data_IF_075477175576
#
_entry.id   IF_075477175576
#
_cell.length_a   1.000
_cell.length_b   1.000
_cell.length_c   1.000
_cell.angle_alpha   90.00
_cell.angle_beta   90.00
_cell.angle_gamma   90.00
#
_symmetry.space_group_name_H-M   'P 1'
#
loop_
_entity.id
_entity.type
_entity.pdbx_description
1 polymer ?
#
# COMPACT_ATOMS: atom_id res chain seq x y z
N UNK A 1 -14.92 7.17 -17.18
CA UNK A 1 -14.59 6.15 -16.34
C UNK A 1 -14.34 6.23 -15.00
N UNK A 2 -14.37 7.08 -13.82
CA UNK A 2 -13.65 8.01 -12.38
C UNK A 2 -12.55 6.44 -12.16
N UNK A 3 -11.52 6.95 -12.37
CA UNK A 3 -10.13 5.61 -11.97
C UNK A 3 -9.70 6.24 -10.11
N UNK A 4 -10.39 4.86 -9.10
CA UNK A 4 -9.78 5.47 -8.07
C UNK A 4 -8.70 5.28 -8.15
N UNK A 5 -8.02 5.98 -7.04
CA UNK A 5 -6.85 5.78 -6.84
C UNK A 5 -6.72 5.67 -5.30
N UNK A 6 -5.75 4.54 -4.76
CA UNK A 6 -5.69 4.27 -3.43
C UNK A 6 -4.06 3.94 -3.42
N UNK A 7 -3.87 4.60 -1.67
CA UNK A 7 -2.20 4.52 -1.54
C UNK A 7 -1.92 3.39 -0.90
N UNK A 8 -0.89 2.53 -1.22
CA UNK A 8 0.24 2.00 -0.15
C UNK A 8 1.41 2.73 0.05
N UNK A 9 1.87 2.83 1.60
CA UNK A 9 2.81 3.54 2.30
C UNK A 9 3.68 1.77 2.19
N UNK A 10 5.07 2.18 1.59
CA UNK A 10 5.89 1.20 1.45
C UNK A 10 7.28 1.28 1.95
N UNK A 11 8.21 -0.04 2.68
CA UNK A 11 9.50 0.38 2.85
C UNK A 11 10.07 0.48 1.39
N UNK A 12 10.59 2.03 1.09
CA UNK A 12 11.34 2.15 0.04
C UNK A 12 12.57 1.06 -0.33
N UNK A 13 12.92 0.14 0.62
CA UNK A 13 14.07 -0.82 -0.25
C UNK A 13 13.32 -2.42 -0.93
N UNK A 14 12.01 -2.71 0.02
CA UNK A 14 11.48 -3.16 -0.30
C UNK A 14 10.64 -2.83 -1.76
N UNK A 15 10.21 -1.51 -1.80
CA UNK A 15 9.68 -1.21 -3.42
C UNK A 15 10.75 -1.44 -4.68
N UNK A 16 11.93 -1.10 -4.23
CA UNK A 16 13.09 -0.84 -4.82
C UNK A 16 13.30 -2.55 -5.35
N UNK A 17 13.37 -3.48 -4.68
CA UNK A 17 13.51 -4.75 -4.91
C UNK A 17 12.24 -5.15 -5.83
N UNK A 18 11.12 -5.23 -5.27
CA UNK A 18 10.31 -5.88 -6.10
C UNK A 18 9.94 -5.21 -7.86
N UNK A 19 10.51 -3.90 -7.94
CA UNK A 19 10.87 -3.77 -9.34
C UNK A 19 11.81 -4.10 -10.05
N UNK A 20 13.16 -4.44 -9.38
CA UNK A 20 13.83 -5.31 -9.98
C UNK A 20 13.29 -6.92 -9.99
N UNK A 21 12.74 -7.49 -9.47
CA UNK A 21 12.25 -8.60 -8.97
C UNK A 21 11.01 -9.21 -10.18
N UNK A 22 10.35 -8.18 -10.62
CA UNK A 22 9.40 -7.87 -10.81
C UNK A 22 7.54 -8.68 -9.70
N UNK A 23 8.00 -8.43 -8.53
CA UNK A 23 7.19 -9.08 -7.53
C UNK A 23 7.39 -8.32 -6.14
N UNK A 24 5.88 -7.79 -5.87
CA UNK A 24 5.38 -7.07 -4.70
C UNK A 24 4.92 -7.83 -3.67
N UNK A 25 5.88 -8.23 -2.87
CA UNK A 25 4.81 -9.69 -2.35
C UNK A 25 4.35 -9.12 -0.28
N UNK A 26 4.42 -8.00 -0.60
CA UNK A 26 4.30 -6.89 1.15
C UNK A 26 2.78 -6.35 1.00
N UNK A 27 2.38 -7.32 2.61
CA UNK A 27 0.93 -6.12 2.48
C UNK A 27 1.14 -5.16 3.40
N UNK A 28 2.18 -5.06 4.70
CA UNK A 28 2.85 -3.93 4.87
C UNK A 28 4.47 -4.21 5.21
N UNK A 29 4.76 -3.29 5.99
CA UNK A 29 6.40 -3.63 6.81
C UNK A 29 6.44 -4.77 7.20
N UNK A 30 7.63 -5.58 6.82
CA UNK A 30 7.48 -6.80 7.43
C UNK A 30 6.68 -8.20 7.49
N UNK A 31 5.46 -7.51 6.81
CA UNK A 31 4.41 -8.89 6.51
C UNK A 31 4.10 -9.07 5.19
N UNK A 32 4.04 -10.33 4.37
CA UNK A 32 3.69 -10.22 3.43
C UNK A 32 2.55 -10.79 3.30
N UNK A 33 1.72 -10.65 1.82
CA UNK A 33 0.20 -11.10 1.68
C UNK A 33 0.12 -12.56 1.42
N UNK A 34 1.03 -13.05 1.75
CA UNK A 34 0.74 -14.69 1.59
C UNK A 34 0.78 -15.14 3.52
N UNK A 35 1.33 -14.15 4.15
CA UNK A 35 0.46 -14.31 5.80
C UNK A 35 -0.85 -13.80 5.62
N UNK A 36 -0.92 -12.00 5.20
CA UNK A 36 -2.04 -11.59 5.76
C UNK A 36 -3.03 -11.59 5.01
N UNK A 37 -2.93 -12.21 3.85
CA UNK A 37 -4.15 -12.55 2.64
C UNK A 37 -4.71 -11.06 2.21
N UNK A 38 -4.10 -10.20 2.39
CA UNK A 38 -4.53 -8.81 1.80
C UNK A 38 -3.46 -8.06 1.83
N UNK A 39 -3.76 -6.37 0.77
CA UNK A 39 -2.57 -5.60 1.09
C UNK A 39 -3.40 -4.24 1.82
N UNK A 40 -2.67 -3.60 2.68
CA UNK A 40 -3.21 -2.55 3.54
C UNK A 40 -2.97 -1.34 2.57
N UNK A 41 -3.91 -1.10 1.87
CA UNK A 41 -4.19 0.53 1.62
C UNK A 41 -4.95 2.17 2.48
N UNK A 42 -4.74 3.18 1.85
CA UNK A 42 -5.13 3.71 2.58
C UNK A 42 -5.61 4.82 1.11
N UNK A 43 -7.02 5.84 1.28
CA UNK A 43 -7.25 6.92 1.37
C UNK A 43 -6.40 8.34 1.29
N UNK A 44 -6.16 9.07 0.47
CA UNK A 44 -5.32 10.76 0.84
C UNK A 44 -5.55 11.20 2.28
N UNK A 45 -6.51 10.89 2.57
CA UNK A 45 -7.25 11.65 3.86
C UNK A 45 -6.41 10.87 4.99
N UNK A 46 -5.95 9.27 4.92
CA UNK A 46 -5.95 8.43 5.85
C UNK A 46 -4.52 8.14 6.02
N UNK A 47 -3.62 7.82 4.74
CA UNK A 47 -2.14 7.48 4.80
C UNK A 47 -1.17 8.04 5.90
N UNK A 48 -1.14 9.42 6.00
CA UNK A 48 -0.35 9.82 7.20
C UNK A 48 -0.74 9.42 8.93
N UNK A 49 -2.02 8.81 8.98
CA UNK A 49 -2.22 8.65 10.41
C UNK A 49 -1.31 7.26 10.58
N UNK A 50 -1.72 6.12 9.25
CA UNK A 50 -1.05 5.14 9.02
C UNK A 50 0.51 4.90 9.26
N UNK A 51 0.99 6.16 8.74
CA UNK A 51 2.67 6.46 8.90
C UNK A 51 2.87 6.73 10.38
N UNK A 52 2.31 7.71 10.75
CA UNK A 52 2.75 8.34 12.52
C UNK A 52 1.82 6.67 13.39
N UNK A 53 1.42 5.91 12.92
CA UNK A 53 1.05 4.43 14.35
C UNK A 53 1.65 3.47 13.82
N UNK A 54 2.29 3.18 12.66
CA UNK A 54 3.48 1.57 12.17
C UNK A 54 4.37 1.82 11.45
N UNK A 55 4.89 3.18 11.34
CA UNK A 55 5.89 3.44 10.66
C UNK A 55 6.88 4.62 11.04
N UNK A 56 6.76 5.03 12.39
CA UNK A 56 6.92 6.36 13.08
C UNK A 56 8.38 6.22 13.33
N UNK A 57 9.09 4.97 13.45
CA UNK A 57 10.69 4.57 13.78
C UNK A 57 11.15 4.41 12.54
N UNK A 58 10.84 5.10 11.28
CA UNK A 58 11.62 4.87 9.79
C UNK A 58 11.74 6.37 9.50
N UNK A 59 12.87 6.80 9.20
CA UNK A 59 12.90 8.25 8.31
C UNK A 59 12.16 8.27 7.44
N UNK A 60 10.98 9.55 6.31
CA UNK A 60 10.58 9.67 5.67
C UNK A 60 11.28 9.37 4.13
N UNK A 61 12.95 9.45 4.24
CA UNK A 61 13.47 8.85 2.85
C UNK A 61 13.57 7.03 2.82
N UNK A 62 13.46 6.39 3.79
CA UNK A 62 12.87 5.01 4.13
C UNK A 62 11.90 4.92 3.42
N UNK A 63 10.95 5.94 3.14
CA UNK A 63 9.65 5.18 2.84
C UNK A 63 8.94 5.89 1.51
N UNK A 64 8.24 5.38 0.83
CA UNK A 64 7.50 5.50 -0.14
C UNK A 64 6.27 5.35 -0.21
N UNK A 65 5.53 6.65 -0.99
CA UNK A 65 3.72 6.36 -1.13
C UNK A 65 3.31 5.65 -2.17
N UNK A 66 3.01 4.96 -2.68
CA UNK A 66 2.76 3.82 -3.97
C UNK A 66 1.44 4.81 -4.48
N UNK A 67 0.88 5.11 -5.46
CA UNK A 67 -0.06 5.62 -5.79
C UNK A 67 -0.41 4.64 -6.92
N UNK A 68 -1.73 3.80 -6.67
CA UNK A 68 -2.32 2.41 -7.30
C UNK A 68 -3.80 2.69 -7.73
N UNK A 69 -3.64 2.48 -9.13
CA UNK A 69 -4.66 2.71 -9.67
C UNK A 69 -5.57 1.47 -9.54
N UNK A 70 -6.65 1.23 -9.49
CA UNK A 70 -7.30 -0.12 -8.66
C UNK A 70 -7.72 -0.22 -10.07
N UNK A 71 -8.05 0.11 -11.37
CA UNK A 71 -8.82 -0.28 -12.90
C UNK A 71 -7.58 -1.24 -13.02
N UNK A 72 -5.95 -0.99 -12.61
CA UNK A 72 -4.96 -2.21 -13.41
C UNK A 72 -4.77 -3.40 -12.76
N UNK A 73 -5.16 -3.23 -11.66
CA UNK A 73 -5.45 -4.29 -10.57
C UNK A 73 -6.38 -5.65 -10.89
N UNK A 74 -5.82 -6.94 -11.27
CA UNK A 74 -6.03 -8.17 -11.41
C UNK A 74 -6.85 -8.52 -9.67
N UNK A 75 -6.92 -8.17 -8.62
CA UNK A 75 -6.94 -8.50 -7.35
C UNK A 75 -8.37 -7.49 -6.83
N UNK A 76 -9.25 -7.82 -6.40
CA UNK A 76 -10.20 -7.04 -5.38
C UNK A 76 -9.82 -6.20 -4.69
N UNK A 77 -10.32 -5.19 -4.74
CA UNK A 77 -10.43 -4.18 -3.53
C UNK A 77 -12.01 -3.81 -2.93
N UNK A 78 -11.22 -4.12 -1.42
CA UNK A 78 -12.65 -4.05 -0.54
C UNK A 78 -12.21 -2.65 0.15
N UNK A 79 -13.18 -1.58 0.62
CA UNK A 79 -13.55 -0.87 1.56
C UNK A 79 -14.27 -1.66 3.09
N UNK A 80 -13.58 -1.42 3.64
CA UNK A 80 -13.25 -2.05 4.67
C UNK A 80 -13.14 -1.54 6.23
N UNK A 81 -13.77 -2.05 7.48
CA UNK A 81 -13.00 -1.94 8.69
C UNK A 81 -12.51 -3.81 9.34
N UNK A 82 -11.16 -3.25 9.38
CA UNK A 82 -10.85 -4.65 10.14
C UNK A 82 -9.71 -4.84 11.55
N UNK A 83 -10.73 -5.31 12.18
CA UNK A 83 -10.14 -5.42 13.55
C UNK A 83 -10.55 -4.21 14.33
N UNK A 84 -9.52 -3.44 14.80
CA UNK A 84 -10.03 -2.30 15.67
C UNK A 84 -9.40 -1.40 15.06
N UNK A 85 -9.22 -1.69 13.63
CA UNK A 85 -9.22 0.11 13.24
C UNK A 85 -10.27 1.23 13.04
N UNK A 86 -9.61 2.14 13.01
CA UNK A 86 -10.87 3.90 13.94
C UNK A 86 -12.07 3.52 12.81
N UNK A 87 -11.43 3.39 11.64
CA UNK A 87 -12.44 3.77 10.30
C UNK A 87 -12.06 2.89 9.11
N UNK A 88 -13.27 2.96 8.00
CA UNK A 88 -12.96 1.92 7.19
C UNK A 88 -11.29 1.96 5.80
N UNK A 89 -10.62 1.17 5.52
CA UNK A 89 -9.56 1.17 4.56
C UNK A 89 -9.83 0.55 3.62
N UNK A 90 -9.25 0.74 2.55
CA UNK A 90 -9.00 0.09 1.08
C UNK A 90 -8.33 -1.21 1.29
N UNK A 91 -8.62 -2.28 0.98
CA UNK A 91 -7.62 -3.71 0.90
C UNK A 91 -7.46 -4.23 -0.13
N UNK A 92 -6.27 -4.63 -0.69
CA UNK A 92 -6.52 -5.82 -2.08
C UNK A 92 -6.31 -6.64 -1.62
N UNK A 93 -6.99 -7.83 -2.20
CA UNK A 93 -7.42 -9.24 -1.65
C UNK A 93 -5.96 -10.08 -2.57
N UNK A 94 -4.69 -9.42 -2.14
CA UNK A 94 -3.72 -9.57 -3.69
C UNK A 94 -2.62 -9.21 -3.41
N UNK A 95 -1.77 -9.55 -4.13
CA UNK A 95 -0.36 -8.61 -3.98
C UNK A 95 -0.37 -6.84 -4.95
N UNK A 96 0.05 -6.04 -4.66
CA UNK A 96 0.42 -4.91 -5.83
C UNK A 96 0.85 -5.56 -7.36
N UNK A 97 0.03 -5.46 -7.82
CA UNK A 97 0.82 -5.67 -8.97
C UNK A 97 1.70 -4.34 -9.64
N UNK A 98 2.90 -4.08 -10.10
CA UNK A 98 3.91 -3.24 -9.95
C UNK A 98 3.12 -2.65 -11.42
N UNK A 99 2.86 -3.05 -12.18
CA UNK A 99 1.97 -1.53 -13.50
C UNK A 99 0.58 -0.94 -12.84
N UNK A 100 0.30 -1.32 -11.81
CA UNK A 100 -0.96 -0.25 -10.95
C UNK A 100 -0.47 0.54 -10.32
N UNK A 101 0.74 0.31 -9.87
CA UNK A 101 1.31 1.71 -9.45
C UNK A 101 1.96 2.51 -10.60
N UNK A 102 1.29 4.00 -10.44
CA UNK A 102 1.52 5.32 -11.84
C UNK A 102 1.79 6.07 -11.33
N UNK A 103 2.36 6.51 -9.95
CA UNK A 103 2.89 7.11 -9.20
C UNK A 103 3.88 6.51 -7.79
N UNK A 104 4.84 7.10 -7.30
CA UNK A 104 5.59 6.94 -6.87
C UNK A 104 6.04 8.46 -5.65
N UNK A 105 5.64 8.80 -4.42
CA UNK A 105 5.67 9.94 -3.98
C UNK A 105 6.82 9.91 -2.54
N UNK A 106 7.41 10.61 -2.64
CA UNK A 106 8.53 10.73 -1.27
C UNK A 106 7.27 11.67 -0.54
N UNK A 107 7.33 11.52 0.79
CA UNK A 107 6.36 11.52 1.92
C UNK A 107 6.99 12.87 3.03
N UNK A 108 8.14 13.21 3.13
CA UNK A 108 8.48 14.82 3.34
C UNK A 108 7.80 15.77 3.08
#
# INVERSE_FOLDING_TARGET
MDCTVILHLAVRSDWETAKLTGEYIWSTRGVTVAHEGYTHCSFESQWRGVRDRFYADLSDDELVLLEIDESLLSSKVVVERLGAAPEVFPHIYGCVEISAVICERNID
#
